data_IF_012088158406
#
_entry.id   IF_012088158406
#
_cell.length_a   1.000
_cell.length_b   1.000
_cell.length_c   1.000
_cell.angle_alpha   90.00
_cell.angle_beta   90.00
_cell.angle_gamma   90.00
#
_symmetry.space_group_name_H-M   'P 1'
#
loop_
_entity.id
_entity.type
_entity.pdbx_description
1 polymer ?
#
# COMPACT_ATOMS: atom_id res chain seq x y z
N UNK A 1 -44.85 -42.64 -12.19
CA UNK A 1 -43.28 -41.53 -12.64
C UNK A 1 -42.99 -41.14 -13.56
N UNK A 2 -43.21 -40.03 -13.86
CA UNK A 2 -43.16 -39.36 -15.61
C UNK A 2 -41.57 -39.23 -15.62
N UNK A 3 -41.29 -40.10 -16.92
CA UNK A 3 -39.90 -40.07 -17.44
C UNK A 3 -39.04 -38.27 -17.63
N UNK A 4 -40.28 -37.69 -17.80
CA UNK A 4 -39.52 -36.53 -18.12
C UNK A 4 -39.38 -35.73 -16.84
N UNK A 5 -39.99 -36.06 -15.73
CA UNK A 5 -39.72 -35.52 -14.35
C UNK A 5 -38.30 -35.96 -13.65
N UNK A 6 -37.78 -37.17 -14.23
CA UNK A 6 -36.84 -38.02 -13.81
C UNK A 6 -35.09 -37.35 -14.88
N UNK A 7 -35.90 -37.11 -15.82
CA UNK A 7 -34.90 -36.46 -16.93
C UNK A 7 -34.47 -34.79 -16.31
N UNK A 8 -35.46 -34.17 -15.86
CA UNK A 8 -35.12 -33.13 -14.74
C UNK A 8 -34.53 -32.67 -13.82
N UNK A 9 -34.53 -33.90 -13.41
CA UNK A 9 -34.18 -34.22 -11.46
C UNK A 9 -32.33 -34.47 -12.01
N UNK A 10 -32.09 -35.04 -13.32
CA UNK A 10 -31.02 -35.57 -13.55
C UNK A 10 -30.29 -34.26 -14.34
N UNK A 11 -30.82 -33.40 -14.75
CA UNK A 11 -30.02 -32.63 -15.15
C UNK A 11 -29.74 -31.33 -14.31
N UNK A 12 -30.73 -31.25 -12.80
CA UNK A 12 -29.89 -30.65 -11.59
C UNK A 12 -29.01 -30.95 -11.29
N UNK A 13 -28.74 -31.96 -11.14
CA UNK A 13 -27.77 -32.50 -10.00
C UNK A 13 -26.07 -32.12 -11.03
N UNK A 14 -26.28 -32.08 -12.65
CA UNK A 14 -24.83 -32.18 -13.27
C UNK A 14 -24.07 -30.82 -13.21
N UNK A 15 -25.04 -29.80 -12.57
CA UNK A 15 -24.66 -28.25 -12.50
C UNK A 15 -24.23 -27.74 -10.82
N UNK A 16 -23.48 -28.87 -10.03
CA UNK A 16 -23.06 -28.73 -8.73
C UNK A 16 -21.39 -29.35 -9.36
N UNK A 17 -21.16 -28.66 -10.34
CA UNK A 17 -19.39 -28.62 -9.84
C UNK A 17 -18.89 -27.43 -9.05
N UNK A 18 -18.90 -27.85 -7.75
CA UNK A 18 -18.13 -26.98 -7.02
C UNK A 18 -16.63 -26.60 -7.55
N UNK A 19 -16.35 -25.32 -7.56
CA UNK A 19 -15.39 -24.06 -7.84
C UNK A 19 -14.13 -24.87 -6.77
N UNK A 20 -13.56 -26.09 -6.65
CA UNK A 20 -12.27 -25.94 -6.15
C UNK A 20 -11.58 -25.10 -6.09
N UNK A 21 -11.71 -24.22 -4.91
CA UNK A 21 -10.57 -23.59 -4.61
C UNK A 21 -9.34 -24.58 -4.41
N UNK A 22 -8.43 -24.46 -5.61
CA UNK A 22 -7.32 -24.60 -5.50
C UNK A 22 -6.59 -24.06 -4.16
N UNK A 23 -6.22 -24.82 -3.33
CA UNK A 23 -5.51 -24.94 -1.76
C UNK A 23 -4.25 -24.22 -2.21
N UNK A 24 -4.24 -22.72 -2.02
CA UNK A 24 -2.43 -22.25 -2.25
C UNK A 24 -2.09 -22.96 -1.63
N UNK A 25 -0.67 -23.68 -1.93
CA UNK A 25 0.54 -24.25 -1.04
C UNK A 25 1.08 -22.99 -0.46
N UNK A 26 1.15 -22.07 0.26
CA UNK A 26 1.83 -21.14 0.74
C UNK A 26 3.35 -21.72 1.00
N UNK A 27 3.52 -23.03 1.45
CA UNK A 27 4.83 -23.37 1.90
C UNK A 27 5.43 -23.62 0.65
N UNK A 28 5.12 -23.94 -0.43
CA UNK A 28 5.74 -24.48 -1.64
C UNK A 28 6.03 -22.79 -2.71
N UNK A 29 4.85 -21.89 -1.99
CA UNK A 29 4.66 -20.90 -3.24
C UNK A 29 5.79 -19.86 -1.92
N UNK A 30 5.89 -19.84 -0.68
CA UNK A 30 6.99 -19.18 -0.24
C UNK A 30 8.50 -19.22 -1.01
N UNK A 31 8.65 -20.21 -1.49
CA UNK A 31 10.16 -20.99 -1.84
C UNK A 31 10.89 -20.69 -3.17
N UNK A 32 9.63 -20.23 -3.82
CA UNK A 32 9.65 -19.34 -5.31
C UNK A 32 10.46 -18.39 -5.28
N UNK A 33 11.13 -17.98 -6.28
CA UNK A 33 11.47 -16.90 -6.46
C UNK A 33 10.51 -15.98 -7.18
N UNK A 34 10.48 -14.35 -6.89
CA UNK A 34 9.52 -13.70 -7.28
C UNK A 34 9.74 -13.03 -8.67
N UNK A 35 8.69 -12.51 -9.30
CA UNK A 35 9.00 -12.27 -10.81
C UNK A 35 9.90 -10.46 -10.74
N UNK A 36 9.46 -10.29 -10.17
CA UNK A 36 9.57 -8.64 -10.04
C UNK A 36 11.45 -8.78 -9.37
N UNK A 37 11.91 -9.90 -9.37
CA UNK A 37 13.83 -10.26 -9.38
C UNK A 37 14.35 -10.42 -10.65
N UNK A 38 13.60 -11.09 -11.52
CA UNK A 38 13.80 -11.22 -13.12
C UNK A 38 13.56 -10.18 -14.16
N UNK A 39 12.68 -8.85 -13.06
CA UNK A 39 12.07 -8.61 -14.59
C UNK A 39 12.15 -6.59 -13.76
N UNK A 40 12.70 -5.69 -14.48
CA UNK A 40 12.46 -4.05 -13.84
C UNK A 40 10.74 -4.17 -14.21
N UNK A 41 10.31 -4.26 -12.95
CA UNK A 41 8.73 -4.01 -12.72
C UNK A 41 8.24 -2.44 -12.75
N UNK A 42 7.41 -2.10 -13.42
CA UNK A 42 6.75 -0.79 -13.33
C UNK A 42 5.57 -1.45 -12.50
N UNK A 43 5.11 -0.22 -11.78
CA UNK A 43 3.46 -0.19 -10.48
C UNK A 43 2.74 -1.06 -11.60
N UNK A 44 2.64 -0.16 -12.86
CA UNK A 44 1.31 -1.20 -13.82
C UNK A 44 1.49 -2.80 -14.00
N UNK A 45 2.81 -3.25 -14.11
CA UNK A 45 2.90 -4.87 -14.62
C UNK A 45 2.21 -5.73 -13.83
N UNK A 46 1.48 -6.69 -14.12
CA UNK A 46 0.56 -7.45 -13.85
C UNK A 46 0.85 -8.51 -13.09
N UNK A 47 2.58 -8.55 -13.61
CA UNK A 47 3.24 -9.49 -12.74
C UNK A 47 3.88 -9.27 -11.32
N UNK A 48 3.96 -7.99 -11.71
CA UNK A 48 3.83 -7.19 -9.68
C UNK A 48 2.74 -7.61 -8.59
N UNK A 49 1.94 -7.42 -9.62
CA UNK A 49 1.10 -6.88 -8.92
C UNK A 49 0.35 -8.78 -8.07
N UNK A 50 0.46 -9.75 -8.88
CA UNK A 50 0.51 -11.16 -8.51
C UNK A 50 1.90 -11.54 -7.36
N UNK A 51 2.86 -10.95 -7.35
CA UNK A 51 3.78 -10.99 -6.48
C UNK A 51 3.18 -10.58 -5.06
N UNK A 52 2.78 -8.68 -5.14
CA UNK A 52 2.55 -8.81 -4.21
C UNK A 52 0.90 -9.53 -3.33
N UNK A 53 0.31 -9.97 -4.48
CA UNK A 53 -1.08 -10.80 -3.93
C UNK A 53 -0.24 -11.53 -3.23
N UNK A 54 0.68 -12.57 -3.64
CA UNK A 54 1.39 -13.60 -3.44
C UNK A 54 2.05 -13.53 -1.70
N UNK A 55 2.47 -11.95 -1.67
CA UNK A 55 3.17 -11.84 -0.26
C UNK A 55 2.10 -11.22 0.55
N UNK A 56 0.56 -10.38 0.13
CA UNK A 56 -0.44 -10.43 1.06
C UNK A 56 -1.01 -11.62 1.78
N UNK A 57 -1.39 -12.52 0.61
CA UNK A 57 -1.46 -14.29 0.91
C UNK A 57 -0.68 -14.86 2.16
N UNK A 58 0.18 -14.91 1.68
CA UNK A 58 1.27 -15.83 1.80
C UNK A 58 2.04 -15.50 3.19
N UNK A 59 2.38 -14.54 3.13
CA UNK A 59 3.18 -13.37 4.23
C UNK A 59 2.49 -12.96 4.93
N UNK A 60 1.26 -13.11 5.23
CA UNK A 60 0.54 -12.05 6.36
C UNK A 60 0.59 -10.64 6.95
N UNK A 61 0.60 -10.24 5.34
CA UNK A 61 1.05 -8.56 5.59
C UNK A 61 -0.44 -7.81 5.82
N UNK A 62 -0.02 -7.18 6.64
CA UNK A 62 -1.22 -6.17 7.55
C UNK A 62 -1.18 -4.84 6.29
N UNK A 63 -2.00 -4.04 7.23
CA UNK A 63 -2.61 -2.53 6.44
C UNK A 63 -1.50 -1.50 6.13
N UNK A 64 -0.16 -2.01 7.10
CA UNK A 64 0.88 -1.16 7.29
C UNK A 64 1.88 -1.67 6.65
N UNK A 65 2.66 -3.26 6.53
CA UNK A 65 2.85 -4.01 6.01
C UNK A 65 3.32 -3.63 4.16
N UNK A 66 1.82 -3.93 4.01
CA UNK A 66 1.05 -3.24 3.03
C UNK A 66 1.61 -2.12 1.99
N UNK A 67 1.89 -1.19 2.21
CA UNK A 67 2.49 0.70 2.38
C UNK A 67 4.12 -0.13 1.68
N UNK A 68 4.84 -0.75 2.20
CA UNK A 68 5.94 -1.02 1.63
C UNK A 68 6.40 -2.17 0.49
N UNK A 69 4.82 -2.85 -0.09
CA UNK A 69 4.91 -3.42 -1.34
C UNK A 69 4.51 -2.79 -2.92
N UNK A 70 5.91 -2.46 -2.60
CA UNK A 70 6.22 -1.39 -3.91
C UNK A 70 6.98 -2.20 -4.69
N UNK A 71 6.75 -2.11 -5.84
CA UNK A 71 7.99 -2.61 -6.67
C UNK A 71 9.49 -1.86 -6.53
N UNK A 72 9.73 -0.79 -6.24
CA UNK A 72 11.15 -0.45 -5.84
C UNK A 72 11.74 -1.07 -4.92
N UNK A 73 11.03 -0.49 -3.40
CA UNK A 73 11.14 -0.74 -2.43
C UNK A 73 11.02 -2.92 -2.49
N UNK A 74 10.59 -3.44 -2.56
CA UNK A 74 10.68 -4.73 -2.95
C UNK A 74 11.80 -5.32 -3.28
N UNK A 75 12.44 -4.54 -4.91
CA UNK A 75 13.80 -4.29 -4.70
C UNK A 75 14.94 -4.49 -4.57
N UNK A 76 14.94 -3.31 -3.38
CA UNK A 76 15.73 -2.64 -2.24
C UNK A 76 16.17 -3.53 -1.24
N UNK A 77 14.47 -4.06 -0.38
CA UNK A 77 14.84 -5.09 -0.02
C UNK A 77 15.45 -6.60 0.02
N UNK A 78 14.88 -6.83 -1.43
CA UNK A 78 15.70 -8.18 -1.97
C UNK A 78 17.00 -8.11 -1.72
N UNK A 79 17.73 -6.80 -2.87
CA UNK A 79 18.79 -7.41 -3.21
C UNK A 79 19.79 -7.08 -1.88
N UNK A 80 19.49 -6.32 -1.07
CA UNK A 80 19.98 -6.27 0.13
C UNK A 80 20.05 -7.59 1.12
N UNK A 81 18.76 -8.29 1.11
CA UNK A 81 18.99 -9.36 1.82
C UNK A 81 19.95 -10.75 1.12
N UNK A 82 20.03 -10.61 -0.55
CA UNK A 82 20.86 -11.22 -0.85
C UNK A 82 22.16 -11.13 -1.06
N UNK A 83 22.89 -9.78 -0.80
CA UNK A 83 24.18 -9.17 -0.30
C UNK A 83 24.49 -9.73 0.96
N UNK A 84 23.57 -10.16 1.75
CA UNK A 84 23.52 -10.88 2.65
C UNK A 84 23.54 -12.81 3.21
N UNK A 85 23.62 -12.95 2.01
CA UNK A 85 23.62 -14.83 1.45
C UNK A 85 22.33 -15.43 1.50
N UNK A 86 21.34 -14.49 1.46
CA UNK A 86 20.00 -15.26 1.21
C UNK A 86 19.38 -15.17 0.12
N UNK A 87 18.72 -16.48 -0.14
CA UNK A 87 18.16 -16.71 -1.74
C UNK A 87 17.44 -15.52 -1.84
N UNK A 88 17.14 -15.75 -3.12
CA UNK A 88 15.83 -14.52 -3.55
C UNK A 88 14.53 -14.93 -3.61
N UNK A 89 13.97 -15.40 -2.51
CA UNK A 89 12.48 -15.76 -2.62
C UNK A 89 11.56 -15.06 -1.94
N UNK A 90 10.24 -14.90 -2.09
CA UNK A 90 9.43 -14.44 -1.69
C UNK A 90 9.41 -14.79 0.23
N UNK A 91 9.74 -16.10 0.76
CA UNK A 91 10.51 -16.17 2.04
C UNK A 91 11.21 -15.56 2.66
N UNK A 92 12.27 -14.62 2.06
CA UNK A 92 12.93 -13.72 2.33
C UNK A 92 12.52 -12.61 2.46
N UNK A 93 11.72 -12.44 1.52
CA UNK A 93 10.97 -10.90 2.04
C UNK A 93 9.92 -10.86 3.31
N UNK A 94 9.52 -12.20 3.70
CA UNK A 94 8.16 -12.44 4.69
C UNK A 94 8.98 -12.64 5.94
N UNK A 95 10.35 -12.72 6.06
CA UNK A 95 11.15 -13.14 7.07
C UNK A 95 12.18 -11.76 7.20
N UNK A 96 12.07 -10.75 6.64
CA UNK A 96 12.44 -9.51 6.73
C UNK A 96 11.38 -8.80 7.41
N UNK A 97 10.26 -8.65 6.96
CA UNK A 97 9.10 -8.34 7.49
C UNK A 97 8.92 -8.63 9.17
N UNK A 98 8.60 -9.93 8.86
CA UNK A 98 8.63 -10.96 10.48
C UNK A 98 10.19 -10.30 11.54
N UNK A 99 10.82 -9.97 10.84
CA UNK A 99 11.91 -8.91 11.65
C UNK A 99 12.12 -7.80 12.05
N UNK A 100 11.97 -6.80 10.65
CA UNK A 100 11.14 -5.69 10.88
C UNK A 100 10.14 -4.84 11.53
N UNK A 101 9.12 -5.97 11.46
CA UNK A 101 7.76 -5.70 12.70
C UNK A 101 8.65 -5.44 14.02
N UNK A 102 9.35 -6.24 14.83
CA UNK A 102 10.25 -6.18 15.68
C UNK A 102 10.93 -4.72 15.93
N UNK A 103 11.36 -3.77 15.22
CA UNK A 103 12.02 -2.70 15.36
C UNK A 103 11.18 -1.74 16.21
N UNK A 104 12.26 -0.63 16.53
CA UNK A 104 11.56 0.79 16.73
C UNK A 104 10.72 1.27 15.79
N UNK A 105 11.63 1.28 14.62
CA UNK A 105 11.65 1.86 13.12
C UNK A 105 10.33 1.91 12.27
N UNK A 106 10.19 0.12 12.61
CA UNK A 106 8.72 -0.08 12.24
C UNK A 106 7.44 0.36 13.10
N UNK A 107 7.59 0.52 14.32
CA UNK A 107 6.37 1.23 15.02
C UNK A 107 6.31 2.41 14.96
N UNK A 108 7.71 3.25 15.20
CA UNK A 108 7.53 4.91 14.37
C UNK A 108 6.95 5.21 12.91
N UNK A 109 7.16 4.05 12.29
CA UNK A 109 5.91 4.35 11.12
C UNK A 109 4.74 3.82 10.60
N UNK A 110 4.66 3.20 11.79
CA UNK A 110 2.96 2.64 11.76
C UNK A 110 2.40 3.22 12.53
N UNK A 111 2.89 4.04 13.54
CA UNK A 111 2.27 5.39 14.25
C UNK A 111 2.45 6.96 13.30
N UNK A 112 3.28 7.19 12.28
CA UNK A 112 3.52 7.84 11.22
C UNK A 112 2.37 7.84 10.56
N UNK A 113 1.85 6.12 9.82
CA UNK A 113 0.93 6.11 9.10
C UNK A 113 -0.64 6.68 9.74
N UNK A 114 -0.60 5.94 11.09
CA UNK A 114 -1.88 6.10 11.31
C UNK A 114 -2.32 7.84 11.70
N UNK A 115 -1.37 8.53 12.04
CA UNK A 115 -1.49 9.85 12.46
C UNK A 115 -1.80 10.23 10.48
N UNK A 116 -1.20 9.94 9.72
CA UNK A 116 -1.17 10.33 8.50
C UNK A 116 -2.62 10.37 7.99
N UNK A 117 -3.10 8.50 7.95
CA UNK A 117 -4.32 8.58 7.63
C UNK A 117 -5.73 9.35 8.28
N UNK A 118 -5.37 9.80 9.73
CA UNK A 118 -6.06 10.02 10.80
C UNK A 118 -6.21 11.53 9.96
N UNK A 119 -5.67 12.14 9.77
CA UNK A 119 -5.45 13.79 9.52
C UNK A 119 -6.05 13.88 8.28
N UNK A 120 -5.52 12.68 7.06
CA UNK A 120 -5.57 13.00 5.70
C UNK A 120 -7.28 12.91 5.57
N UNK A 121 -8.03 12.15 6.10
CA UNK A 121 -9.14 12.05 6.12
C UNK A 121 -10.61 13.19 6.55
N UNK A 122 -9.46 13.48 7.39
CA UNK A 122 -10.46 14.82 8.41
C UNK A 122 -10.39 15.87 7.30
N UNK A 123 -11.40 16.70 7.42
CA UNK A 123 -12.25 17.92 6.45
C UNK A 123 -11.33 18.79 7.23
N UNK A 124 -10.52 19.79 6.18
CA UNK A 124 -10.24 20.79 6.60
C UNK A 124 -11.29 22.09 7.57
N UNK A 125 -10.48 22.96 8.46
CA UNK A 125 -11.40 23.30 9.47
C UNK A 125 -10.32 24.73 9.91
N UNK A 126 -9.96 25.91 9.76
CA UNK A 126 -9.10 26.88 9.70
C UNK A 126 -9.41 26.55 11.23
N UNK A 127 -10.22 26.73 11.90
CA UNK A 127 -11.11 27.11 13.30
C UNK A 127 -10.18 25.49 14.32
N UNK A 128 -9.86 24.46 13.67
CA UNK A 128 -9.24 23.54 13.86
C UNK A 128 -7.69 23.89 14.17
N UNK A 129 -7.04 24.58 13.18
CA UNK A 129 -5.26 24.30 13.01
C UNK A 129 -4.67 24.36 13.60
N UNK A 130 -4.94 25.07 15.13
CA UNK A 130 -4.15 24.86 15.84
C UNK A 130 -4.04 23.56 16.55
N UNK A 131 -4.74 22.75 16.77
CA UNK A 131 -5.00 20.98 16.97
C UNK A 131 -4.51 20.59 15.73
N UNK A 132 -4.84 20.51 15.01
CA UNK A 132 -4.06 20.23 13.52
C UNK A 132 -2.83 19.98 13.04
N UNK A 133 -2.13 21.09 13.35
CA UNK A 133 -1.13 21.15 12.96
C UNK A 133 0.15 20.49 13.77
N UNK A 134 -0.24 20.64 15.17
CA UNK A 134 0.51 19.27 15.97
C UNK A 134 0.46 17.87 15.28
N UNK A 135 -0.70 17.56 14.42
CA UNK A 135 -0.18 16.10 13.75
C UNK A 135 0.58 16.36 12.77
N UNK A 136 0.73 17.72 12.04
CA UNK A 136 1.38 17.57 11.06
C UNK A 136 3.38 18.35 11.52
N UNK A 137 3.35 18.81 12.45
CA UNK A 137 4.65 18.60 13.52
C UNK A 137 4.82 17.30 13.99
N UNK A 138 4.23 16.19 14.45
CA UNK A 138 4.81 14.94 14.90
C UNK A 138 5.31 14.22 13.34
N UNK A 139 4.54 14.81 12.03
CA UNK A 139 5.40 14.07 10.62
C UNK A 139 6.28 15.10 10.00
N UNK A 140 7.60 15.32 10.83
CA UNK A 140 8.19 16.25 10.72
C UNK A 140 8.24 17.72 9.62
N UNK A 141 7.18 17.94 9.56
CA UNK A 141 6.80 19.39 8.98
C UNK A 141 7.36 20.45 9.88
N UNK A 142 8.27 21.49 9.05
CA UNK A 142 8.86 22.45 9.72
C UNK A 142 7.78 23.66 10.18
N UNK A 143 7.94 24.80 10.73
CA UNK A 143 7.09 25.89 10.96
C UNK A 143 6.95 26.76 9.93
N UNK A 144 7.62 26.71 8.73
CA UNK A 144 7.96 27.48 7.88
C UNK A 144 6.80 26.31 6.70
N UNK A 145 7.01 25.37 6.59
CA UNK A 145 6.15 24.15 5.71
C UNK A 145 4.58 24.53 6.51
N UNK A 146 4.30 24.69 7.82
CA UNK A 146 3.25 24.92 8.43
C UNK A 146 2.60 26.04 8.19
N UNK A 147 3.38 27.47 7.87
CA UNK A 147 2.59 28.53 7.42
C UNK A 147 2.07 28.88 6.22
N UNK A 148 3.27 28.50 5.20
CA UNK A 148 2.42 28.17 3.55
C UNK A 148 1.21 26.96 3.52
N UNK A 149 1.35 25.94 4.29
CA UNK A 149 0.49 24.81 3.97
C UNK A 149 -1.01 25.92 4.23
N UNK A 150 -0.67 26.49 5.74
CA UNK A 150 -1.88 26.94 6.32
C UNK A 150 -2.49 28.14 5.42
N UNK A 151 -1.80 28.83 5.20
CA UNK A 151 -1.92 30.06 4.01
C UNK A 151 -2.41 29.44 2.47
N UNK A 152 -2.40 28.34 2.07
CA UNK A 152 -2.46 27.85 0.49
C UNK A 152 -4.20 26.99 1.35
N UNK A 153 -4.33 26.52 2.29
CA UNK A 153 -5.98 26.15 3.16
C UNK A 153 -6.96 27.40 3.48
N UNK A 154 -6.33 28.33 3.29
CA UNK A 154 -7.26 29.67 3.26
C UNK A 154 -8.00 30.16 2.06
N UNK A 155 -7.55 29.72 0.81
CA UNK A 155 -8.18 29.75 -0.97
C UNK A 155 -9.19 28.83 -1.05
N UNK A 156 -10.23 29.70 -1.20
CA UNK A 156 -11.71 29.07 -1.45
C UNK A 156 -11.65 27.44 -2.12
N UNK A 157 -10.90 27.52 -2.64
CA UNK A 157 -10.83 26.30 -3.81
C UNK A 157 -10.82 24.84 -2.96
N UNK A 158 -10.28 25.46 -1.65
CA UNK A 158 -10.06 24.30 -0.41
C UNK A 158 -11.07 23.69 0.37
N UNK A 159 -12.27 24.54 0.24
CA UNK A 159 -13.76 24.58 0.93
C UNK A 159 -14.30 23.45 0.89
N UNK A 160 -14.44 22.82 1.80
CA UNK A 160 -14.73 20.98 1.76
C UNK A 160 -13.97 20.10 1.59
N UNK A 161 -12.51 20.16 1.43
CA UNK A 161 -11.76 19.06 0.67
C UNK A 161 -11.08 18.87 2.43
N UNK A 162 -10.50 17.36 2.04
CA UNK A 162 -9.97 16.72 3.37
C UNK A 162 -8.31 17.59 3.32
N UNK A 163 -7.97 17.33 4.69
CA UNK A 163 -5.91 17.56 4.42
C UNK A 163 -5.06 16.69 3.45
N UNK A 164 -5.74 15.67 2.96
CA UNK A 164 -4.97 14.26 1.66
C UNK A 164 -5.18 15.65 1.04
N UNK A 165 -6.34 15.49 0.12
CA UNK A 165 -6.98 16.38 -0.91
C UNK A 165 -6.01 17.55 -1.17
N UNK A 166 -5.70 18.86 -0.24
CA UNK A 166 -5.78 20.17 0.08
C UNK A 166 -3.89 19.86 0.02
N UNK A 167 -3.51 18.35 0.80
CA UNK A 167 -2.12 18.52 0.45
C UNK A 167 -1.66 18.08 -0.72
N UNK A 168 -2.16 17.08 -1.79
CA UNK A 168 -1.51 16.64 -2.86
C UNK A 168 -2.02 17.79 -3.97
N UNK A 169 -2.76 18.76 -3.49
CA UNK A 169 -2.94 19.93 -4.65
C UNK A 169 -1.95 21.37 -4.35
N UNK A 170 -1.30 21.25 -2.87
CA UNK A 170 -0.71 22.06 -2.45
C UNK A 170 1.01 21.69 -3.41
N UNK A 171 1.36 20.12 -2.90
CA UNK A 171 2.49 19.76 -3.77
C UNK A 171 2.23 19.58 -5.12
N UNK A 172 1.31 19.91 -6.11
CA UNK A 172 1.33 20.13 -7.11
C UNK A 172 1.47 21.47 -7.89
N UNK A 173 1.36 21.75 -6.93
CA UNK A 173 1.29 23.56 -7.31
C UNK A 173 3.28 24.25 -6.57
N UNK A 174 3.32 23.63 -5.97
CA UNK A 174 5.08 23.76 -5.88
C UNK A 174 5.60 23.19 -6.90
N UNK A 175 5.70 21.48 -7.39
CA UNK A 175 6.38 20.71 -8.11
C UNK A 175 6.18 21.89 -9.59
N UNK A 176 4.56 22.37 -9.88
CA UNK A 176 4.78 23.08 -11.18
C UNK A 176 5.86 24.82 -11.01
N UNK A 177 5.55 25.16 -9.77
CA UNK A 177 6.54 26.78 -9.73
C UNK A 177 8.25 26.32 -9.83
N UNK A 178 8.61 24.92 -9.78
CA UNK A 178 9.81 24.16 -10.12
C UNK A 178 10.43 24.32 -11.51
N UNK A 179 9.43 23.51 -11.92
CA UNK A 179 9.25 23.34 -13.55
C UNK A 179 9.43 24.48 -13.99
N UNK A 180 8.77 25.67 -14.42
CA UNK A 180 8.83 27.04 -14.46
C UNK A 180 9.96 27.80 -14.42
N UNK A 181 11.01 27.52 -13.24
CA UNK A 181 12.25 28.22 -13.16
C UNK A 181 13.34 27.59 -13.91
N UNK A 182 12.98 26.61 -14.17
CA UNK A 182 13.83 25.68 -14.92
C UNK A 182 14.29 25.67 -16.74
N UNK A 183 13.57 26.98 -17.04
CA UNK A 183 13.18 27.48 -18.41
C UNK A 183 14.20 28.35 -18.35
#
# INVERSE_FOLDING_TARGET
MNVRLVVLLLLLFAGLRGVSQSDVDCKVLLDQQPYFVKHKSDEKDLALKRDIEILKHCGNFDSVDSAFLKGPMLGVIMLQEVRAGKPATYRTIVDFFNNFRKTAEYKDFAYGLSLYRKIGQKKVRLEDWKVDQELFVRMGFTVNDLEDFKHFLEAPAQQGATYLQAFSRYMAELEGMRVDKDK
#
